data_IF_719644122794
#
_entry.id   IF_719644122794
#
_cell.length_a   1.000
_cell.length_b   1.000
_cell.length_c   1.000
_cell.angle_alpha   90.00
_cell.angle_beta   90.00
_cell.angle_gamma   90.00
#
_symmetry.space_group_name_H-M   'P 1'
#
loop_
_entity.id
_entity.type
_entity.pdbx_description
1 polymer ?
#
# COMPACT_ATOMS: atom_id res chain seq x y z
N UNK A 1 18.58 10.82 -10.71
CA UNK A 1 18.03 11.38 -9.76
C UNK A 1 17.87 11.41 -7.90
N UNK A 2 18.32 9.54 -7.86
CA UNK A 2 18.61 9.13 -6.73
C UNK A 2 19.78 9.88 -6.05
N UNK A 3 20.45 9.85 -6.70
CA UNK A 3 22.19 10.28 -6.59
C UNK A 3 22.53 11.36 -6.30
N UNK A 4 21.44 12.13 -6.67
CA UNK A 4 21.33 13.92 -6.52
C UNK A 4 20.54 14.10 -5.03
N UNK A 5 19.67 13.40 -4.83
CA UNK A 5 19.02 13.38 -3.28
C UNK A 5 19.67 13.25 -2.28
N UNK A 6 20.49 11.81 -2.54
CA UNK A 6 21.35 11.70 -1.23
C UNK A 6 22.70 12.47 -1.34
N UNK A 7 23.19 13.07 -2.33
CA UNK A 7 24.32 14.09 -1.89
C UNK A 7 23.40 15.45 -1.41
N UNK A 8 22.05 15.96 -1.48
CA UNK A 8 21.69 16.92 -0.76
C UNK A 8 21.73 16.50 0.74
N UNK A 9 21.24 15.49 0.87
CA UNK A 9 20.49 14.57 1.89
C UNK A 9 22.13 14.70 2.83
N UNK A 10 23.07 15.02 2.54
CA UNK A 10 24.62 14.38 3.07
C UNK A 10 25.22 16.02 3.34
N UNK A 11 24.95 16.76 2.31
CA UNK A 11 24.98 18.14 2.79
C UNK A 11 24.30 18.99 4.08
N UNK A 12 22.71 18.27 3.82
CA UNK A 12 22.32 19.12 4.59
C UNK A 12 22.62 18.77 6.50
N UNK A 13 22.93 16.66 6.44
CA UNK A 13 23.80 17.00 7.70
C UNK A 13 24.17 17.24 7.70
N UNK A 14 25.84 17.52 6.66
CA UNK A 14 26.88 17.93 7.25
C UNK A 14 26.48 19.60 8.01
N UNK A 15 25.96 20.29 7.25
CA UNK A 15 25.36 21.65 7.40
C UNK A 15 24.59 21.12 9.34
N UNK A 16 23.90 20.74 9.43
CA UNK A 16 23.50 20.43 10.52
C UNK A 16 24.12 20.01 11.75
N UNK A 17 25.72 19.81 11.43
CA UNK A 17 26.70 18.94 12.46
C UNK A 17 26.54 17.10 12.24
N UNK A 18 25.60 16.62 11.91
CA UNK A 18 25.57 15.33 11.68
C UNK A 18 26.45 14.43 10.82
N UNK A 19 26.89 13.28 11.24
CA UNK A 19 27.36 12.57 10.38
C UNK A 19 26.94 11.16 9.48
N UNK A 20 25.66 11.17 9.89
CA UNK A 20 24.62 10.23 9.62
C UNK A 20 23.16 10.41 9.95
N UNK A 21 21.84 9.87 9.14
CA UNK A 21 21.12 10.27 9.39
C UNK A 21 20.55 9.92 10.51
N UNK A 22 20.81 8.60 11.25
CA UNK A 22 20.50 7.70 12.79
C UNK A 22 21.06 8.61 13.31
N UNK A 23 22.17 9.40 13.42
CA UNK A 23 22.34 10.73 14.63
C UNK A 23 21.65 11.59 14.44
N UNK A 24 21.04 11.66 13.88
CA UNK A 24 20.18 13.33 13.38
C UNK A 24 18.46 12.42 14.13
N UNK A 25 18.30 11.71 13.67
CA UNK A 25 16.99 10.97 13.96
C UNK A 25 16.78 11.16 15.41
N UNK A 26 15.49 11.88 16.05
CA UNK A 26 15.16 12.02 17.23
C UNK A 26 15.78 12.82 18.10
N UNK A 27 16.41 13.91 17.18
CA UNK A 27 17.03 14.97 17.86
C UNK A 27 16.19 16.07 17.88
N UNK A 28 14.99 16.21 18.41
CA UNK A 28 14.15 17.19 18.81
C UNK A 28 14.82 18.37 18.99
N UNK A 29 15.91 18.53 20.20
CA UNK A 29 16.81 19.50 20.70
C UNK A 29 17.78 20.58 20.07
N UNK A 30 17.47 19.72 18.42
CA UNK A 30 17.89 20.72 17.08
C UNK A 30 17.03 21.15 16.93
N UNK A 31 15.78 21.28 16.88
CA UNK A 31 14.60 22.03 16.33
C UNK A 31 14.32 23.48 17.02
N UNK A 32 14.45 24.66 16.01
CA UNK A 32 13.81 25.68 16.87
C UNK A 32 12.70 26.04 16.21
N UNK A 33 11.63 26.13 16.65
CA UNK A 33 9.86 26.49 16.35
C UNK A 33 9.72 28.04 16.53
N UNK A 34 10.77 28.63 16.89
CA UNK A 34 10.64 30.12 17.34
C UNK A 34 10.57 31.21 16.06
N UNK A 35 11.46 30.48 15.01
CA UNK A 35 10.97 31.45 13.69
C UNK A 35 9.54 31.11 13.09
N UNK A 36 8.67 29.96 13.15
CA UNK A 36 8.10 30.04 12.80
C UNK A 36 6.52 30.31 13.23
N UNK A 37 6.90 30.66 14.83
CA UNK A 37 5.53 31.60 15.35
C UNK A 37 5.86 32.67 15.12
N UNK A 38 6.67 33.43 14.42
CA UNK A 38 6.81 34.82 14.40
C UNK A 38 5.78 34.89 13.58
N UNK A 39 5.16 34.19 12.63
CA UNK A 39 4.33 34.57 11.69
C UNK A 39 2.63 34.33 12.13
N UNK A 40 2.11 35.08 11.96
CA UNK A 40 0.84 35.67 12.80
C UNK A 40 -0.46 34.44 12.69
N UNK A 41 -0.58 33.82 11.59
CA UNK A 41 -1.36 32.18 11.33
C UNK A 41 -0.55 31.06 12.61
N UNK A 42 1.03 31.49 12.70
CA UNK A 42 0.93 30.40 13.60
C UNK A 42 1.47 30.68 15.33
N UNK A 43 1.13 31.78 15.61
CA UNK A 43 0.91 32.40 17.10
C UNK A 43 0.57 31.32 18.28
N UNK A 44 -0.59 30.79 17.74
CA UNK A 44 -1.11 29.77 18.39
C UNK A 44 -1.32 28.43 18.60
N UNK A 45 0.38 28.55 17.86
CA UNK A 45 0.99 26.68 17.67
C UNK A 45 1.25 26.59 18.96
N UNK A 46 1.42 25.32 19.74
CA UNK A 46 2.27 24.86 20.84
C UNK A 46 2.67 23.21 20.21
N UNK A 47 3.98 23.36 19.89
CA UNK A 47 4.59 22.37 19.71
C UNK A 47 5.01 21.25 20.39
N UNK A 48 5.16 21.57 21.78
CA UNK A 48 5.65 20.67 23.03
C UNK A 48 5.20 19.60 23.34
N UNK A 49 4.25 19.11 22.95
CA UNK A 49 3.59 17.39 22.53
C UNK A 49 4.28 16.47 21.11
N UNK A 50 4.54 17.30 19.96
CA UNK A 50 5.09 17.03 18.97
C UNK A 50 6.50 17.00 19.03
N UNK A 51 7.26 18.07 20.18
CA UNK A 51 8.83 17.73 20.21
C UNK A 51 9.09 16.64 21.09
N UNK A 52 8.16 16.56 21.80
CA UNK A 52 8.34 15.94 22.95
C UNK A 52 9.16 14.57 22.71
N UNK A 53 9.81 14.42 23.59
CA UNK A 53 10.90 13.48 23.68
C UNK A 53 10.68 12.36 25.24
N UNK A 54 10.65 11.54 25.46
CA UNK A 54 10.29 10.61 26.21
C UNK A 54 12.05 10.24 27.15
N UNK A 55 12.18 10.47 28.80
CA UNK A 55 12.98 10.34 29.01
C UNK A 55 13.08 8.87 29.47
N UNK A 56 14.24 7.99 28.58
CA UNK A 56 14.58 6.70 28.46
C UNK A 56 15.89 6.73 28.76
N UNK A 57 16.10 5.54 29.08
CA UNK A 57 17.44 5.07 29.25
C UNK A 57 18.45 4.83 28.35
N UNK A 58 19.66 5.15 28.02
CA UNK A 58 20.77 4.88 27.25
C UNK A 58 20.74 4.58 26.31
N UNK A 59 20.19 2.98 27.05
CA UNK A 59 20.13 1.73 25.73
C UNK A 59 19.05 1.62 24.71
N UNK A 60 18.11 2.66 25.03
CA UNK A 60 16.68 2.55 24.18
C UNK A 60 17.24 3.61 22.64
N UNK A 61 17.61 3.14 21.59
CA UNK A 61 17.84 3.69 20.40
C UNK A 61 16.77 4.65 19.80
N UNK A 62 16.98 5.18 19.19
CA UNK A 62 16.62 6.59 18.91
C UNK A 62 15.57 6.56 17.08
N UNK A 63 16.36 5.38 16.40
CA UNK A 63 16.69 5.26 15.01
C UNK A 63 15.88 3.53 15.02
N UNK A 64 15.39 3.10 14.18
CA UNK A 64 15.35 1.44 13.62
C UNK A 64 16.57 1.09 13.80
N UNK A 65 16.71 -0.17 15.23
CA UNK A 65 17.45 -1.36 15.66
C UNK A 65 17.21 -2.55 15.31
N UNK A 66 15.82 -2.52 15.00
CA UNK A 66 15.31 -4.09 14.89
C UNK A 66 14.79 -4.29 13.33
N UNK A 67 14.47 -5.05 12.99
CA UNK A 67 14.07 -5.77 11.96
C UNK A 67 12.38 -5.69 12.15
N UNK A 68 11.39 -5.31 10.97
CA UNK A 68 9.92 -5.18 11.78
C UNK A 68 9.36 -6.84 10.91
N UNK A 69 9.01 -7.26 11.97
CA UNK A 69 7.74 -8.47 11.12
C UNK A 69 6.65 -7.50 10.33
N UNK A 70 6.41 -7.71 8.81
CA UNK A 70 5.44 -7.14 8.34
C UNK A 70 3.58 -8.10 8.32
N UNK A 71 4.07 -9.63 8.88
CA UNK A 71 3.19 -10.39 8.67
C UNK A 71 2.71 -11.13 7.17
N UNK A 72 3.52 -11.05 6.22
CA UNK A 72 2.87 -10.96 5.62
C UNK A 72 3.22 -12.33 5.22
N UNK A 73 3.46 -13.18 5.42
CA UNK A 73 3.44 -14.69 5.05
C UNK A 73 1.77 -15.12 5.39
N UNK A 74 0.87 -14.60 6.39
CA UNK A 74 -0.07 -14.94 6.12
C UNK A 74 -1.12 -14.25 5.65
N UNK A 75 -0.46 -13.43 4.29
CA UNK A 75 -1.54 -12.71 3.58
C UNK A 75 -2.07 -13.80 2.69
N UNK A 76 -3.26 -13.33 2.22
CA UNK A 76 -3.96 -14.08 1.12
C UNK A 76 -2.75 -14.45 -0.56
N UNK A 77 -2.12 -13.24 -1.08
CA UNK A 77 -1.45 -13.97 -1.68
C UNK A 77 -0.18 -14.14 -1.59
N UNK A 78 0.66 -14.83 -0.45
CA UNK A 78 1.00 -15.24 -0.02
C UNK A 78 1.32 -17.08 0.27
N UNK A 79 -0.06 -16.86 0.88
CA UNK A 79 -1.08 -18.53 1.23
C UNK A 79 -1.26 -18.89 -0.01
N UNK A 80 -1.51 -18.49 -0.96
CA UNK A 80 -2.91 -18.62 -2.13
C UNK A 80 -2.50 -18.27 -3.34
N UNK A 81 -2.46 -16.95 -3.42
CA UNK A 81 -2.27 -16.82 -4.97
C UNK A 81 -1.24 -16.97 -5.76
N UNK A 82 -0.05 -16.31 -4.81
CA UNK A 82 1.22 -17.04 -5.22
C UNK A 82 1.27 -18.11 -6.05
N UNK A 83 1.23 -19.57 -5.65
CA UNK A 83 1.47 -20.65 -5.51
C UNK A 83 0.22 -20.76 -6.81
N UNK A 84 -1.15 -20.40 -6.93
CA UNK A 84 -2.17 -20.31 -7.72
C UNK A 84 -1.78 -19.79 -9.24
N UNK A 85 -1.27 -18.58 -9.00
CA UNK A 85 -0.80 -18.16 -10.66
C UNK A 85 0.64 -17.85 -11.01
N UNK A 86 1.22 -19.04 -9.95
CA UNK A 86 2.71 -19.43 -10.31
C UNK A 86 2.55 -19.61 -12.22
N UNK A 87 1.90 -20.18 -12.82
CA UNK A 87 1.61 -20.69 -13.91
C UNK A 87 1.48 -19.65 -15.09
N UNK A 88 0.91 -18.89 -14.80
CA UNK A 88 0.80 -17.42 -15.42
C UNK A 88 2.08 -16.56 -15.20
N UNK A 89 2.44 -16.14 -13.75
CA UNK A 89 3.84 -15.70 -13.68
C UNK A 89 4.62 -16.01 -14.42
N UNK A 90 5.14 -17.44 -14.74
CA UNK A 90 6.08 -18.17 -15.16
C UNK A 90 5.56 -18.31 -16.75
N UNK A 91 5.13 -18.53 -17.06
CA UNK A 91 4.56 -18.90 -18.61
C UNK A 91 3.63 -18.53 -19.29
N UNK A 92 3.24 -17.28 -18.55
CA UNK A 92 1.87 -16.60 -19.23
C UNK A 92 0.99 -17.49 -19.10
N UNK A 93 0.49 -18.16 -18.71
CA UNK A 93 -0.42 -19.56 -18.82
C UNK A 93 -1.60 -19.16 -18.61
N UNK A 94 -3.09 -19.41 -18.83
CA UNK A 94 -4.11 -18.80 -18.07
C UNK A 94 -4.69 -20.05 -16.90
N UNK A 95 -5.24 -18.60 -15.89
CA UNK A 95 -5.43 -19.08 -14.63
C UNK A 95 -7.01 -18.45 -14.16
N UNK A 96 -8.04 -19.29 -13.82
CA UNK A 96 -8.78 -19.36 -13.71
C UNK A 96 -9.47 -19.95 -12.18
N UNK A 97 -9.58 -19.11 -11.67
CA UNK A 97 -10.19 -19.56 -9.66
C UNK A 97 -11.25 -19.29 -9.15
N UNK A 98 -12.00 -19.73 -8.14
CA UNK A 98 -12.73 -19.59 -7.19
C UNK A 98 -12.17 -19.18 -5.86
N UNK A 99 -12.28 -18.22 -4.86
CA UNK A 99 -12.08 -18.43 -3.84
C UNK A 99 -12.61 -17.18 -3.02
N UNK A 100 -12.37 -17.72 -1.34
CA UNK A 100 -13.39 -16.71 -0.49
C UNK A 100 -12.57 -15.56 -0.35
N UNK A 101 -13.55 -14.60 -0.03
CA UNK A 101 -12.18 -13.67 0.62
C UNK A 101 -13.06 -12.64 1.79
N UNK A 102 -12.36 -12.47 2.95
CA UNK A 102 -13.05 -12.07 4.28
C UNK A 102 -12.07 -10.30 4.33
N UNK A 103 -12.63 -9.45 5.12
CA UNK A 103 -12.44 -8.64 4.97
C UNK A 103 -11.18 -7.96 5.97
N UNK A 104 -10.40 -9.26 7.16
CA UNK A 104 -9.12 -9.34 7.35
C UNK A 104 -7.88 -9.60 6.03
N UNK A 105 -8.28 -9.98 4.57
CA UNK A 105 -7.40 -10.21 3.72
C UNK A 105 -7.43 -8.88 3.26
N UNK A 106 -6.19 -8.26 3.59
CA UNK A 106 -5.72 -6.90 2.90
C UNK A 106 -5.27 -6.61 1.70
N UNK A 107 -5.10 -6.01 0.55
CA UNK A 107 -3.87 -5.19 -0.04
C UNK A 107 -4.16 -6.35 -1.37
N UNK A 108 -4.93 -7.56 -1.66
CA UNK A 108 -5.23 -8.83 -2.05
C UNK A 108 -4.73 -8.21 -3.95
N UNK A 109 -3.81 -9.36 -4.28
CA UNK A 109 -3.27 -8.79 -5.27
C UNK A 109 -2.45 -8.59 -6.01
N UNK A 110 -1.62 -7.62 -4.45
CA UNK A 110 -0.68 -6.28 -4.82
C UNK A 110 0.86 -7.57 -4.86
N UNK A 111 0.91 -8.15 -3.76
CA UNK A 111 2.48 -8.85 -3.85
C UNK A 111 2.23 -10.15 -5.26
N UNK A 112 1.36 -10.79 -5.45
CA UNK A 112 0.95 -11.21 -6.75
C UNK A 112 1.06 -10.43 -8.27
N UNK A 113 0.81 -8.92 -8.55
CA UNK A 113 1.11 -8.26 -9.33
C UNK A 113 2.14 -7.24 -9.20
N UNK A 114 3.17 -7.39 -8.31
CA UNK A 114 4.35 -7.65 -8.44
C UNK A 114 5.56 -8.36 -8.40
N UNK A 115 5.09 -9.88 -8.44
CA UNK A 115 5.95 -10.70 -9.22
C UNK A 115 5.62 -10.73 -10.54
N UNK A 116 4.47 -10.29 -11.38
CA UNK A 116 3.86 -10.51 -12.73
C UNK A 116 4.80 -8.74 -13.18
N UNK A 117 4.62 -8.07 -12.53
CA UNK A 117 5.95 -6.76 -12.95
C UNK A 117 6.60 -6.84 -13.15
N UNK A 118 7.35 -7.50 -12.45
CA UNK A 118 8.64 -7.83 -12.03
C UNK A 118 9.29 -8.80 -12.94
N UNK A 119 8.67 -9.55 -13.61
CA UNK A 119 9.22 -10.61 -14.65
C UNK A 119 8.94 -9.93 -16.03
N UNK A 120 7.43 -9.44 -16.07
CA UNK A 120 7.49 -9.16 -17.28
C UNK A 120 7.08 -7.34 -17.77
N UNK A 121 7.48 -6.71 -16.82
CA UNK A 121 7.51 -4.96 -16.98
C UNK A 121 5.85 -4.28 -17.16
N UNK A 122 6.07 -3.47 -17.58
CA UNK A 122 5.00 -2.53 -17.55
C UNK A 122 3.84 -2.89 -18.94
N UNK A 123 4.20 -4.20 -19.56
CA UNK A 123 3.65 -4.84 -20.26
C UNK A 123 2.38 -5.70 -20.07
N UNK A 124 3.23 -5.84 -18.90
CA UNK A 124 2.36 -7.40 -17.85
C UNK A 124 2.03 -8.56 -18.55
N UNK A 125 1.27 -9.24 -18.18
CA UNK A 125 0.37 -10.07 -19.05
C UNK A 125 -0.87 -10.09 -20.36
N UNK A 126 -1.31 -10.96 -20.94
CA UNK A 126 -2.22 -10.89 -21.92
C UNK A 126 -3.64 -10.48 -21.39
N UNK A 127 -4.21 -9.95 -21.73
CA UNK A 127 -5.55 -9.43 -20.95
C UNK A 127 -6.04 -11.11 -20.41
N UNK A 128 -6.92 -11.20 -19.14
CA UNK A 128 -7.13 -11.95 -19.05
C UNK A 128 -6.76 -13.40 -18.70
N UNK A 129 -5.35 -13.28 -18.25
CA UNK A 129 -4.19 -14.63 -18.13
C UNK A 129 -4.48 -15.06 -16.75
N UNK A 130 -4.89 -14.20 -15.69
CA UNK A 130 -5.22 -14.81 -14.50
C UNK A 130 -6.57 -13.78 -14.38
N UNK A 131 -7.67 -14.77 -14.34
CA UNK A 131 -8.73 -14.43 -13.84
C UNK A 131 -9.57 -14.72 -12.62
N UNK A 132 -9.90 -14.66 -11.23
CA UNK A 132 -9.92 -14.84 -9.95
C UNK A 132 -11.59 -14.61 -9.73
N UNK A 133 -12.67 -15.40 -9.05
CA UNK A 133 -14.07 -14.78 -8.79
C UNK A 133 -13.64 -14.97 -7.57
N UNK A 134 -13.74 -13.70 -6.44
CA UNK A 134 -13.88 -13.92 -4.90
C UNK A 134 -15.02 -13.65 -4.65
N UNK A 135 -15.75 -14.45 -3.47
CA UNK A 135 -16.82 -14.11 -3.04
C UNK A 135 -16.45 -13.93 -1.07
N UNK A 136 -17.38 -12.86 -1.13
CA UNK A 136 -17.67 -12.26 0.01
C UNK A 136 -17.34 -10.86 0.30
N UNK A 137 -16.66 -10.59 1.65
CA UNK A 137 -16.06 -8.94 1.71
C UNK A 137 -14.55 -8.90 1.53
N UNK A 138 -14.22 -8.10 0.86
CA UNK A 138 -12.73 -8.22 0.49
C UNK A 138 -12.61 -6.82 1.76
N UNK A 139 -10.93 -7.03 2.32
CA UNK A 139 -10.31 -6.01 3.20
C UNK A 139 -9.84 -4.95 2.07
N UNK A 140 -9.24 -3.65 3.23
CA UNK A 140 -8.75 -2.77 2.17
C UNK A 140 -7.93 -2.73 1.32
N UNK A 141 -8.13 -1.94 0.33
CA UNK A 141 -7.35 -2.33 -1.43
C UNK A 141 -7.04 -3.22 -1.51
N UNK A 142 -7.83 -4.10 -1.99
CA UNK A 142 -8.76 -4.89 -2.57
C UNK A 142 -8.02 -4.45 -4.32
N UNK A 143 -7.30 -5.42 -4.84
CA UNK A 143 -6.70 -5.24 -6.17
C UNK A 143 -5.82 -4.01 -6.39
N UNK A 144 -5.09 -3.23 -5.17
CA UNK A 144 -4.18 -2.30 -5.80
C UNK A 144 -3.16 -2.66 -6.22
N UNK A 145 -2.60 -1.87 -7.08
CA UNK A 145 -1.53 -2.21 -7.77
C UNK A 145 -1.51 -3.03 -9.05
N UNK A 146 -2.81 -3.76 -9.54
CA UNK A 146 -3.14 -5.10 -10.51
C UNK A 146 -2.52 -3.87 -11.99
N UNK A 147 -1.34 -5.14 -12.36
CA UNK A 147 -0.87 -4.73 -13.37
C UNK A 147 -2.13 -5.30 -14.48
N UNK A 148 -2.38 -4.91 -15.95
CA UNK A 148 -2.42 -5.75 -16.96
C UNK A 148 -2.04 -7.18 -17.10
N UNK A 149 -3.13 -7.77 -17.16
CA UNK A 149 -3.31 -9.19 -17.73
C UNK A 149 -4.50 -10.42 -16.33
N UNK A 150 -4.28 -9.27 -15.32
CA UNK A 150 -5.31 -9.72 -14.19
C UNK A 150 -6.54 -8.77 -14.06
N UNK A 151 -7.56 -9.98 -13.73
CA UNK A 151 -9.23 -9.41 -13.77
C UNK A 151 -9.38 -10.39 -12.91
N UNK A 152 -9.86 -9.29 -11.31
CA UNK A 152 -10.62 -9.79 -9.95
C UNK A 152 -11.88 -9.71 -10.22
N UNK A 153 -12.64 -10.51 -10.43
CA UNK A 153 -14.10 -10.35 -9.90
C UNK A 153 -15.06 -10.76 -8.70
N UNK A 154 -15.17 -9.22 -7.25
CA UNK A 154 -15.65 -9.84 -6.59
C UNK A 154 -17.46 -9.86 -6.43
N UNK A 155 -17.71 -11.34 -6.10
CA UNK A 155 -19.34 -10.74 -5.76
C UNK A 155 -19.51 -10.54 -4.23
N UNK A 156 -20.01 -9.58 -4.03
CA UNK A 156 -19.87 -9.28 -2.22
C UNK A 156 -19.45 -7.90 -2.42
N UNK A 157 -18.78 -7.31 -1.51
CA UNK A 157 -18.52 -5.90 -0.97
C UNK A 157 -16.97 -5.65 -0.31
N UNK A 158 -16.61 -4.50 -0.87
CA UNK A 158 -15.15 -4.11 -0.60
C UNK A 158 -14.76 -2.65 -0.20
N UNK A 159 -13.93 -3.19 0.69
CA UNK A 159 -13.55 -1.55 1.52
C UNK A 159 -12.99 -0.49 1.52
N UNK A 160 -12.38 0.07 1.94
CA UNK A 160 -11.71 1.66 1.24
C UNK A 160 -10.73 1.06 0.45
N UNK A 161 -10.19 2.31 -0.57
CA UNK A 161 -8.80 1.79 -1.41
C UNK A 161 -8.82 1.01 -2.61
N UNK A 162 -10.23 0.37 -2.49
CA UNK A 162 -10.37 -0.73 -4.28
C UNK A 162 -9.81 0.22 -5.26
N UNK A 163 -8.79 -0.36 -5.73
CA UNK A 163 -7.71 -0.35 -7.05
C UNK A 163 -7.17 0.35 -7.13
N UNK A 164 -6.32 0.90 -5.96
CA UNK A 164 -5.32 1.67 -6.07
C UNK A 164 -4.45 1.74 -6.31
N UNK A 165 -3.75 2.61 -7.28
CA UNK A 165 -2.45 2.68 -8.20
C UNK A 165 -3.25 1.63 -9.10
N UNK A 166 -4.19 0.98 -9.60
CA UNK A 166 -4.10 0.48 -10.57
C UNK A 166 -3.80 0.56 -11.44
N UNK A 167 -3.06 -0.29 -12.51
CA UNK A 167 -2.33 0.23 -13.91
C UNK A 167 -2.06 -0.82 -14.84
N UNK A 168 -3.46 -1.29 -15.01
CA UNK A 168 -3.85 -2.39 -16.46
C UNK A 168 -4.92 -3.10 -15.87
N UNK A 169 -4.83 -3.99 -14.68
CA UNK A 169 -6.06 -4.93 -13.96
C UNK A 169 -7.37 -4.59 -14.70
N UNK A 170 -8.35 -5.57 -14.30
CA UNK A 170 -9.51 -5.12 -14.36
C UNK A 170 -10.32 -5.38 -12.92
N UNK A 171 -11.70 -4.86 -12.42
CA UNK A 171 -12.12 -4.63 -11.25
C UNK A 171 -13.74 -4.80 -11.43
N UNK A 172 -14.01 -5.64 -11.19
CA UNK A 172 -15.22 -6.18 -11.19
C UNK A 172 -16.18 -6.15 -9.77
N UNK A 173 -16.90 -5.69 -9.18
CA UNK A 173 -17.38 -5.59 -8.07
C UNK A 173 -18.56 -5.13 -8.16
N UNK A 174 -19.73 -6.59 -7.11
CA UNK A 174 -21.26 -6.53 -7.53
C UNK A 174 -21.78 -7.47 -6.30
N UNK A 175 -22.71 -6.73 -5.45
CA UNK A 175 -23.17 -8.03 -4.63
C UNK A 175 -23.57 -8.93 -5.39
N UNK A 176 -24.17 -10.24 -4.33
CA UNK A 176 -25.02 -11.35 -4.54
C UNK A 176 -25.75 -11.52 -4.99
N UNK A 177 -26.27 -12.62 -5.91
CA UNK A 177 -27.40 -12.55 -7.17
C UNK A 177 -28.70 -12.54 -5.79
N UNK A 178 -28.49 -13.07 -4.13
CA UNK A 178 -29.45 -13.51 -3.76
C UNK A 178 -29.66 -12.12 -2.78
N UNK A 179 -28.95 -11.09 -2.63
CA UNK A 179 -29.24 -9.92 -2.09
C UNK A 179 -30.64 -9.35 -2.36
N UNK A 180 -31.17 -8.80 -0.58
CA UNK A 180 -32.34 -8.32 -0.90
C UNK A 180 -32.51 -6.67 -0.75
N UNK A 181 -31.18 -6.44 -0.79
CA UNK A 181 -31.15 -4.38 -0.65
C UNK A 181 -31.02 -4.29 -2.04
N UNK A 182 -31.73 -2.65 -2.20
CA UNK A 182 -31.27 -2.41 -3.54
C UNK A 182 -29.69 -1.98 -3.78
N UNK A 183 -28.44 -2.28 -4.70
CA UNK A 183 -27.49 -1.86 -4.45
C UNK A 183 -27.23 -0.14 -4.69
N UNK A 184 -28.22 0.35 -5.71
CA UNK A 184 -27.85 1.70 -6.08
C UNK A 184 -28.30 2.90 -4.43
N UNK A 185 -28.63 2.11 -3.76
CA UNK A 185 -29.09 2.53 -2.50
C UNK A 185 -27.98 2.09 -1.31
N UNK A 186 -26.86 1.45 -1.43
CA UNK A 186 -25.87 1.02 -0.56
C UNK A 186 -24.75 0.86 -1.28
N UNK A 187 -23.60 1.09 -0.09
CA UNK A 187 -22.34 1.24 -0.18
C UNK A 187 -21.80 -0.78 -0.57
N UNK A 188 -21.25 -0.81 -1.80
CA UNK A 188 -20.85 -1.97 -2.21
C UNK A 188 -19.05 -1.49 -2.26
N UNK A 189 -18.61 -0.23 -2.54
CA UNK A 189 -16.90 0.02 -2.31
C UNK A 189 -17.09 0.50 -1.65
N UNK A 190 -16.13 0.91 -0.56
CA UNK A 190 -15.67 2.40 0.13
C UNK A 190 -15.10 3.29 -0.10
N UNK A 191 -14.67 3.82 0.90
CA UNK A 191 -13.72 5.25 0.02
C UNK A 191 -12.52 5.35 -0.77
N UNK A 192 -12.51 6.35 -1.47
CA UNK A 192 -11.17 6.73 -2.06
C UNK A 192 -11.00 5.22 -3.14
N UNK A 193 -11.84 5.11 -3.86
CA UNK A 193 -12.07 3.98 -4.98
C UNK A 193 -11.13 4.64 -6.04
N UNK A 194 -9.94 3.61 -6.65
CA UNK A 194 -9.09 3.87 -7.90
C UNK A 194 -7.98 5.00 -7.45
N UNK A 195 -8.08 5.64 -5.91
CA UNK A 195 -6.49 6.43 -5.95
C UNK A 195 -5.39 5.92 -6.85
N UNK A 196 -5.45 6.80 -7.22
CA UNK A 196 -3.53 7.55 -8.09
C UNK A 196 -3.93 6.10 -9.85
N UNK A 197 -4.56 5.54 -9.68
CA UNK A 197 -4.89 4.65 -10.74
C UNK A 197 -4.76 5.56 -12.18
N UNK A 198 -3.95 4.35 -12.69
CA UNK A 198 -3.59 5.22 -14.22
C UNK A 198 -4.04 4.26 -15.80
N UNK A 199 -4.29 3.27 -15.31
CA UNK A 199 -4.78 2.43 -16.09
C UNK A 199 -5.95 1.59 -15.45
N UNK A 200 -6.88 0.53 -16.38
CA UNK A 200 -7.29 -0.67 -16.28
C UNK A 200 -9.63 -0.41 -16.50
N UNK A 201 -9.59 -1.10 -15.92
CA UNK A 201 -11.36 -1.00 -15.97
C UNK A 201 -12.22 -1.50 -14.73
#
# INVERSE_FOLDING_TARGET
>A
RWLRQQARASQWLAKLGFRSIEEMVGRVDRLAPRRALDHWKARGFDFSNLLYQPDVGPDIGRYRQMEQDHDLESSLDVTTLLELCRPAIERREKVIAELPVRNVNRVVGTITGSEITRKWGAAGLPEDTVRIHFHGSAGQSFGAFMPRGMSFRLEGDANDYVGKGLSGGKLIIHPPAGSTFVPEENIIVGNVALYGATSGE
#
